data_IF_179352196524
#
_entry.id   IF_179352196524
#
_cell.length_a   1.000
_cell.length_b   1.000
_cell.length_c   1.000
_cell.angle_alpha   90.00
_cell.angle_beta   90.00
_cell.angle_gamma   90.00
#
_symmetry.space_group_name_H-M   'P 1'
#
loop_
_entity.id
_entity.type
_entity.pdbx_description
1 polymer ?
#
# COMPACT_ATOMS: atom_id res chain seq x y z
N UNK A 1 -10.49 -1.33 19.11
CA UNK A 1 -9.96 -0.59 18.58
C UNK A 1 -9.67 -1.96 16.86
N UNK A 2 -10.18 -1.25 15.97
CA UNK A 2 -10.10 -1.83 14.49
C UNK A 2 -8.88 -1.42 13.93
N UNK A 3 -8.35 -2.66 13.17
CA UNK A 3 -7.17 -2.56 12.71
C UNK A 3 -7.55 -3.28 10.96
N UNK A 4 -7.23 -2.35 10.76
CA UNK A 4 -7.10 -2.49 9.18
C UNK A 4 -5.78 -3.06 8.29
N UNK A 5 -5.87 -3.75 7.33
CA UNK A 5 -4.07 -4.70 7.23
C UNK A 5 -4.33 -4.52 5.38
N UNK A 6 -3.65 -4.37 5.02
CA UNK A 6 -3.70 -4.28 3.26
C UNK A 6 -2.73 -5.32 2.56
N UNK A 7 -2.64 -5.71 1.99
CA UNK A 7 -0.69 -6.13 1.70
C UNK A 7 -1.55 -5.75 -0.33
N UNK A 8 -0.55 -5.12 -0.87
CA UNK A 8 -0.55 -5.04 -2.31
C UNK A 8 0.24 -5.10 -3.08
N UNK A 9 -0.03 -5.90 -4.08
CA UNK A 9 1.24 -6.42 -4.93
C UNK A 9 0.95 -5.72 -6.41
N UNK A 10 2.03 -4.71 -6.71
CA UNK A 10 2.15 -4.20 -7.40
C UNK A 10 3.34 -4.63 -8.66
N UNK A 11 3.23 -3.88 -9.90
CA UNK A 11 4.07 -4.10 -11.44
C UNK A 11 4.69 -3.25 -11.46
N UNK A 12 5.99 -3.19 -12.19
CA UNK A 12 6.31 -1.73 -12.13
C UNK A 12 7.35 -1.93 -13.62
N UNK A 13 6.32 -1.44 -14.78
CA UNK A 13 6.65 -1.33 -16.14
C UNK A 13 7.68 -0.54 -15.99
N UNK A 14 8.45 -1.24 -16.99
CA UNK A 14 10.00 0.23 -17.92
C UNK A 14 10.68 -0.12 -17.19
N UNK A 15 10.43 -0.58 -15.71
CA UNK A 15 11.76 -0.33 -14.46
C UNK A 15 12.86 -2.18 -14.52
N UNK A 16 14.24 -1.53 -15.01
CA UNK A 16 14.95 -2.14 -14.99
C UNK A 16 16.01 -2.15 -13.96
N UNK A 17 15.75 -1.46 -12.51
CA UNK A 17 16.57 -1.32 -11.55
C UNK A 17 15.95 -1.32 -10.08
N UNK A 18 16.72 -1.57 -9.17
CA UNK A 18 16.59 -1.62 -8.07
C UNK A 18 16.48 -0.29 -7.36
N UNK A 19 17.42 0.07 -8.32
CA UNK A 19 17.32 2.08 -7.88
C UNK A 19 16.12 2.72 -8.26
N UNK A 20 15.66 2.50 -9.63
CA UNK A 20 14.47 2.80 -9.95
C UNK A 20 13.29 2.31 -9.10
N UNK A 21 13.28 1.39 -9.05
CA UNK A 21 11.79 0.69 -7.59
C UNK A 21 11.69 1.75 -6.87
N UNK A 22 13.31 1.97 -5.86
CA UNK A 22 13.22 2.44 -4.88
C UNK A 22 12.62 3.64 -5.15
N UNK A 23 13.70 4.41 -6.15
CA UNK A 23 12.54 6.16 -6.19
C UNK A 23 10.80 6.17 -6.16
N UNK A 24 10.75 5.03 -7.32
CA UNK A 24 9.03 4.85 -7.48
C UNK A 24 8.19 4.59 -5.97
N UNK A 25 8.90 3.55 -5.39
CA UNK A 25 8.14 3.15 -4.34
C UNK A 25 8.04 4.25 -3.01
N UNK A 26 9.60 4.79 -3.32
CA UNK A 26 9.67 6.27 -2.20
C UNK A 26 8.66 7.66 -2.17
N UNK A 27 8.62 7.37 -4.15
CA UNK A 27 7.53 8.41 -4.41
C UNK A 27 5.80 7.91 -3.56
N UNK A 28 5.39 6.66 -4.30
CA UNK A 28 4.07 6.81 -3.57
C UNK A 28 3.76 6.23 -2.32
N UNK A 29 5.33 5.77 -1.21
CA UNK A 29 4.81 5.81 -0.19
C UNK A 29 4.74 7.32 0.39
N UNK A 30 5.76 8.08 -0.05
CA UNK A 30 5.17 9.88 0.59
C UNK A 30 4.05 10.82 0.45
N UNK A 31 3.60 10.55 -0.73
CA UNK A 31 2.61 10.93 -1.31
C UNK A 31 1.28 10.38 -0.36
N UNK A 32 1.14 8.88 -0.36
CA UNK A 32 -0.01 8.04 0.69
C UNK A 32 0.47 8.65 1.49
N UNK A 33 1.29 8.88 2.52
CA UNK A 33 1.82 9.08 3.89
C UNK A 33 1.21 10.73 4.06
N UNK A 34 1.17 11.36 3.81
CA UNK A 34 0.85 13.05 3.44
C UNK A 34 -0.63 13.19 3.28
N UNK A 35 -1.30 12.39 2.68
CA UNK A 35 -2.70 12.00 2.24
C UNK A 35 -3.72 11.58 3.53
N UNK A 36 -2.92 10.27 3.77
CA UNK A 36 -3.93 9.57 4.70
C UNK A 36 -3.06 9.09 6.20
N UNK A 37 -3.90 8.97 7.07
CA UNK A 37 -3.32 8.52 8.33
C UNK A 37 -2.99 7.14 8.43
N UNK A 38 -2.00 6.53 7.95
CA UNK A 38 -1.83 5.01 7.39
C UNK A 38 -0.46 5.42 7.89
N UNK A 39 -0.12 3.54 7.83
CA UNK A 39 1.42 3.05 8.14
C UNK A 39 1.71 2.39 6.98
N UNK A 40 2.88 2.69 6.30
CA UNK A 40 2.88 1.31 4.96
C UNK A 40 4.27 1.75 4.49
N UNK A 41 4.53 0.39 4.25
CA UNK A 41 6.16 -0.14 3.45
C UNK A 41 6.10 -0.99 2.47
N UNK A 42 6.98 -1.09 2.24
CA UNK A 42 7.62 -2.34 0.90
C UNK A 42 7.97 -3.77 2.40
N UNK A 43 6.99 -4.66 1.96
CA UNK A 43 7.17 -5.79 2.72
C UNK A 43 7.30 -6.97 2.45
N UNK A 44 7.65 -7.72 1.11
CA UNK A 44 8.17 -8.64 0.62
C UNK A 44 8.47 -8.45 -1.22
N UNK A 45 9.47 -9.19 -1.85
CA UNK A 45 10.01 -8.71 -2.98
C UNK A 45 11.11 -7.84 -3.02
N UNK A 46 12.07 -7.59 -1.80
CA UNK A 46 12.98 -6.22 -1.90
C UNK A 46 13.64 -6.21 -2.85
N UNK A 47 14.05 -7.80 -3.53
CA UNK A 47 15.30 -7.62 -4.83
C UNK A 47 14.84 -8.01 -6.01
N UNK A 48 13.62 -7.54 -6.12
CA UNK A 48 13.05 -8.08 -7.59
C UNK A 48 12.64 -6.49 -8.08
N UNK A 49 13.24 -6.52 -9.50
CA UNK A 49 13.12 -5.07 -10.28
C UNK A 49 11.79 -4.52 -10.57
N UNK A 50 10.60 -5.43 -10.75
CA UNK A 50 9.50 -4.88 -11.52
C UNK A 50 8.43 -5.40 -10.35
N UNK A 51 8.85 -6.15 -9.26
CA UNK A 51 7.57 -6.44 -8.27
C UNK A 51 7.89 -6.06 -7.29
N UNK A 52 6.41 -5.31 -6.01
CA UNK A 52 7.05 -4.71 -4.93
C UNK A 52 5.25 -5.32 -4.00
N UNK A 53 5.62 -5.59 -2.90
CA UNK A 53 4.72 -5.96 -2.26
C UNK A 53 4.32 -4.88 -1.27
N UNK A 54 3.38 -3.94 -1.21
CA UNK A 54 3.47 -3.33 -0.21
C UNK A 54 2.16 -3.31 1.20
N UNK A 55 2.51 -3.09 2.39
CA UNK A 55 1.90 -3.50 3.48
C UNK A 55 1.80 -2.00 3.98
N UNK A 56 -0.12 -2.13 3.68
CA UNK A 56 -0.60 -0.41 4.38
C UNK A 56 -1.47 -1.13 6.04
N UNK A 57 -1.13 -0.38 6.49
CA UNK A 57 -2.26 -0.49 8.13
C UNK A 57 -2.41 0.99 8.27
N UNK A 58 -4.43 1.16 8.88
CA UNK A 58 -5.08 1.49 9.79
C UNK A 58 -5.49 1.48 10.73
N UNK A 59 -6.08 2.14 11.24
CA UNK A 59 -6.43 2.09 12.71
C UNK A 59 -7.46 2.52 13.07
N UNK A 60 -8.55 2.33 14.15
CA UNK A 60 -9.83 3.56 13.99
C UNK A 60 -10.74 2.72 15.08
N UNK A 61 -12.54 3.18 15.01
CA UNK A 61 -13.12 2.34 16.14
C UNK A 61 -14.24 1.58 15.12
N UNK A 62 -14.25 2.00 13.93
CA UNK A 62 -15.03 1.76 13.06
C UNK A 62 -14.83 1.01 11.40
N UNK A 63 -15.23 -0.05 11.36
CA UNK A 63 -14.94 -0.85 10.45
C UNK A 63 -15.09 -0.96 9.10
N UNK A 64 -15.99 -0.40 9.01
CA UNK A 64 -16.63 0.80 7.82
C UNK A 64 -15.82 1.78 7.04
N UNK A 65 -15.46 2.52 8.14
CA UNK A 65 -14.79 3.65 7.99
C UNK A 65 -12.92 3.05 7.80
N UNK A 66 -12.10 2.18 8.32
CA UNK A 66 -10.92 1.59 7.59
C UNK A 66 -11.51 0.85 6.69
N UNK A 67 -11.91 0.18 5.91
CA UNK A 67 -12.20 -0.54 5.06
C UNK A 67 -12.13 0.45 4.01
N UNK A 68 -13.07 1.52 4.19
CA UNK A 68 -13.00 2.81 2.97
C UNK A 68 -11.71 3.68 2.92
N UNK A 69 -10.58 3.63 3.87
CA UNK A 69 -9.70 4.50 4.19
C UNK A 69 -9.11 3.75 3.48
N UNK A 70 -8.67 1.99 3.25
CA UNK A 70 -7.76 1.21 2.62
C UNK A 70 -8.21 1.13 1.28
N UNK A 71 -9.40 0.99 0.31
CA UNK A 71 -10.14 1.64 -0.88
C UNK A 71 -9.68 2.69 -1.68
N UNK A 72 -9.98 3.90 -0.70
CA UNK A 72 -8.69 5.04 -0.76
C UNK A 72 -7.71 4.75 -1.46
N UNK A 73 -6.43 4.34 -0.73
CA UNK A 73 -5.56 4.19 -0.36
C UNK A 73 -5.10 3.31 -2.02
N UNK A 74 -5.64 2.38 -2.06
CA UNK A 74 -5.57 1.89 -3.06
C UNK A 74 -5.84 2.43 -4.54
N UNK A 75 -7.15 3.02 -4.75
CA UNK A 75 -7.27 4.30 -5.76
C UNK A 75 -6.54 4.92 -6.04
N UNK A 76 -6.18 5.27 -4.90
CA UNK A 76 -4.87 7.00 -4.88
C UNK A 76 -3.51 6.11 -5.83
N UNK A 77 -3.05 4.60 -5.35
CA UNK A 77 -1.83 4.21 -5.29
C UNK A 77 -1.83 4.46 -7.41
N UNK A 78 -3.51 3.81 -7.25
CA UNK A 78 -3.49 3.46 -9.05
C UNK A 78 -3.36 4.64 -9.81
N UNK A 79 -3.97 5.56 -9.10
CA UNK A 79 -4.33 6.80 -9.91
C UNK A 79 -2.94 7.52 -10.46
N UNK A 80 -1.82 6.89 -9.30
CA UNK A 80 -0.54 7.55 -9.49
C UNK A 80 0.05 6.96 -11.21
N UNK A 81 -0.13 5.97 -11.54
CA UNK A 81 0.02 5.65 -12.85
C UNK A 81 1.73 5.30 -12.95
N UNK A 82 2.39 5.18 -11.68
CA UNK A 82 3.53 4.98 -11.54
C UNK A 82 3.78 3.39 -11.71
N UNK A 83 2.66 2.75 -10.78
CA UNK A 83 2.75 1.41 -11.20
C UNK A 83 1.33 0.67 -11.41
N UNK A 84 1.28 -0.77 -11.52
CA UNK A 84 -0.21 -1.47 -11.55
C UNK A 84 -0.43 -2.04 -10.18
N UNK A 85 -1.66 -2.36 -10.16
CA UNK A 85 -1.97 -2.59 -8.90
C UNK A 85 -2.44 -4.34 -9.39
N UNK A 86 -1.81 -5.43 -8.84
CA UNK A 86 -1.74 -6.57 -9.34
C UNK A 86 -2.37 -7.65 -8.53
N UNK A 87 -2.58 -6.85 -7.27
CA UNK A 87 -3.42 -8.03 -6.39
C UNK A 87 -3.59 -7.04 -5.06
N UNK A 88 -4.90 -7.49 -4.54
CA UNK A 88 -5.16 -6.77 -3.58
C UNK A 88 -5.70 -7.64 -2.46
N UNK A 89 -5.08 -7.38 -1.25
CA UNK A 89 -5.87 -8.27 0.18
C UNK A 89 -5.65 -6.95 1.21
N UNK A 90 -7.05 -7.53 1.76
CA UNK A 90 -7.82 -6.65 2.76
C UNK A 90 -8.14 -7.45 3.70
N UNK A 91 -7.91 -7.47 5.45
CA UNK A 91 -8.22 -7.98 6.35
C UNK A 91 -8.85 -6.65 7.38
N UNK A 92 -10.31 -6.72 8.05
CA UNK A 92 -9.79 -5.96 9.09
C UNK A 92 -10.16 -6.99 10.28
N UNK A 93 -9.16 -6.50 11.66
CA UNK A 93 -9.47 -7.31 12.56
C UNK A 93 -9.91 -6.05 13.87
N UNK A 94 -10.95 -6.65 14.63
CA UNK A 94 -11.26 -6.21 15.93
C UNK A 94 -10.17 -6.53 17.13
N UNK A 95 -9.01 -5.60 17.78
CA UNK A 95 -8.16 -5.93 18.78
C UNK A 95 -9.10 -5.64 20.47
N UNK A 96 -9.21 -6.49 20.93
CA UNK A 96 -9.75 -6.31 22.73
C UNK A 96 -8.97 -6.32 23.43
N UNK A 97 -7.80 -6.22 23.03
CA UNK A 97 -6.86 -5.84 24.01
C UNK A 97 -6.52 -6.71 25.70
#
# INVERSE_FOLDING_TARGET
MVVGVCQLELFLHENFSLKGKRQVLRSIVQRARKRFNISIAEVQDQDLWQKAVLGICAVGNDRQHINSILDQVIHFIEDTQLTDVADSQIEILNYEG
#
